data_IF_889548259319
#
_entry.id   IF_889548259319
#
_cell.length_a   1.000
_cell.length_b   1.000
_cell.length_c   1.000
_cell.angle_alpha   90.00
_cell.angle_beta   90.00
_cell.angle_gamma   90.00
#
_symmetry.space_group_name_H-M   'P 1'
#
loop_
_entity.id
_entity.type
_entity.pdbx_description
1 polymer ?
#
# COMPACT_ATOMS: atom_id res chain seq x y z
N UNK A 1 10.76 23.76 35.32
CA UNK A 1 11.06 23.63 33.62
C UNK A 1 9.84 21.77 33.34
N UNK A 2 8.99 22.21 33.28
CA UNK A 2 8.11 20.85 33.14
C UNK A 2 8.39 20.19 31.37
N UNK A 3 9.01 19.35 31.08
CA UNK A 3 9.39 18.65 29.85
C UNK A 3 7.93 18.42 29.51
N UNK A 4 7.16 18.78 28.63
CA UNK A 4 6.28 18.20 27.90
C UNK A 4 6.35 17.28 26.96
N UNK A 5 6.65 16.01 26.88
CA UNK A 5 6.67 15.18 26.26
C UNK A 5 5.44 15.20 25.37
N UNK A 6 5.61 15.58 24.23
CA UNK A 6 4.37 15.59 22.83
C UNK A 6 4.29 14.09 22.18
N UNK A 7 3.66 13.76 22.69
CA UNK A 7 3.95 11.99 22.09
C UNK A 7 3.29 12.44 20.84
N UNK A 8 4.29 12.87 19.52
CA UNK A 8 3.54 12.66 18.08
C UNK A 8 3.55 11.34 17.57
N UNK A 9 2.91 10.20 17.88
CA UNK A 9 2.61 8.82 17.16
C UNK A 9 2.71 9.47 15.60
N UNK A 10 3.53 9.07 15.04
CA UNK A 10 3.25 9.64 13.53
C UNK A 10 1.97 9.37 13.03
N UNK A 11 1.63 10.80 12.76
CA UNK A 11 -0.15 10.30 11.95
C UNK A 11 -0.21 9.76 10.52
N UNK A 12 0.84 9.83 10.00
CA UNK A 12 1.17 8.54 9.32
C UNK A 12 0.84 7.04 9.39
N UNK A 13 1.28 6.44 10.78
CA UNK A 13 0.78 5.41 11.24
C UNK A 13 -0.72 4.76 10.99
N UNK A 14 -1.18 5.67 11.50
CA UNK A 14 -2.70 5.75 11.67
C UNK A 14 -3.54 5.51 10.43
N UNK A 15 -3.09 6.25 9.53
CA UNK A 15 -3.41 7.10 8.52
C UNK A 15 -3.56 6.01 7.08
N UNK A 16 -2.08 4.97 7.56
CA UNK A 16 -1.83 3.67 6.93
C UNK A 16 -2.64 2.84 7.47
N UNK A 17 -2.95 2.45 8.34
CA UNK A 17 -3.53 1.70 9.45
C UNK A 17 -5.37 1.63 8.41
N UNK A 18 -5.61 3.08 8.68
CA UNK A 18 -6.94 3.30 7.89
C UNK A 18 -7.30 2.94 6.67
N UNK A 19 -6.15 3.77 5.59
CA UNK A 19 -6.35 3.14 4.12
C UNK A 19 -6.53 1.39 4.19
N UNK A 20 -5.71 0.89 4.69
CA UNK A 20 -5.53 -0.73 4.03
C UNK A 20 -6.96 -0.71 4.93
N UNK A 21 -7.44 -0.73 5.92
CA UNK A 21 -8.74 -0.69 7.04
C UNK A 21 -10.04 -0.50 5.26
N UNK A 22 -9.80 0.29 4.84
CA UNK A 22 -10.60 0.49 3.93
C UNK A 22 -10.51 -0.30 2.78
N UNK A 23 -9.38 -0.39 2.48
CA UNK A 23 -9.19 -1.66 1.30
C UNK A 23 -9.85 -2.55 1.52
N UNK A 24 -9.63 -3.04 2.69
CA UNK A 24 -10.25 -4.72 2.78
C UNK A 24 -11.73 -4.73 3.30
N UNK A 25 -12.41 -3.61 3.94
CA UNK A 25 -13.75 -3.31 3.71
C UNK A 25 -14.26 -3.37 2.04
N UNK A 26 -13.68 -2.61 1.62
CA UNK A 26 -14.15 -2.32 0.03
C UNK A 26 -14.43 -3.56 -0.69
N UNK A 27 -13.35 -4.51 -0.34
CA UNK A 27 -13.75 -5.86 -1.13
C UNK A 27 -14.73 -6.76 -0.49
N UNK A 28 -14.54 -7.07 1.04
CA UNK A 28 -15.65 -7.81 1.18
C UNK A 28 -17.12 -6.71 0.95
N UNK A 29 -17.40 -5.96 0.79
CA UNK A 29 -18.61 -5.61 0.03
C UNK A 29 -18.73 -5.78 -0.83
N UNK A 30 -17.97 -5.87 -1.84
CA UNK A 30 -18.00 -6.27 -3.70
C UNK A 30 -18.30 -7.52 -3.02
N UNK A 31 -17.78 -8.49 -2.49
CA UNK A 31 -17.96 -9.95 -2.35
C UNK A 31 -19.64 -10.23 -1.90
N UNK A 32 -19.82 -9.16 -0.82
CA UNK A 32 -21.25 -9.76 -0.39
C UNK A 32 -22.57 -8.81 -1.60
N UNK A 33 -22.13 -7.83 -2.32
CA UNK A 33 -22.77 -7.37 -3.13
C UNK A 33 -23.06 -8.68 -4.49
N UNK A 34 -21.97 -9.07 -4.95
CA UNK A 34 -21.83 -10.28 -5.63
C UNK A 34 -22.67 -11.49 -4.97
N UNK A 35 -22.34 -12.09 -3.86
CA UNK A 35 -22.89 -13.34 -3.28
C UNK A 35 -24.44 -13.03 -3.49
N UNK A 36 -25.06 -11.45 -3.55
CA UNK A 36 -26.39 -11.69 -2.83
C UNK A 36 -27.26 -11.00 -4.25
N UNK A 37 -26.27 -10.38 -5.37
CA UNK A 37 -26.47 -10.02 -6.72
C UNK A 37 -27.74 -8.46 -6.43
N UNK A 38 -27.27 -7.50 -5.15
CA UNK A 38 -27.32 -6.84 -4.73
C UNK A 38 -27.39 -5.84 -5.34
N UNK A 39 -26.61 -5.40 -6.27
CA UNK A 39 -26.37 -4.51 -7.88
C UNK A 39 -27.21 -4.79 -8.67
N UNK A 40 -28.00 -5.69 -8.81
CA UNK A 40 -29.40 -5.98 -9.95
C UNK A 40 -30.66 -5.38 -8.95
N UNK A 41 -30.29 -5.31 -7.66
CA UNK A 41 -31.64 -4.63 -7.18
C UNK A 41 -32.50 -3.68 -7.34
N UNK A 42 -32.01 -2.34 -7.78
CA UNK A 42 -31.70 -1.08 -8.53
C UNK A 42 -30.79 -0.37 -9.52
N UNK A 43 -31.54 0.36 -10.48
CA UNK A 43 -29.94 0.90 -10.74
C UNK A 43 -29.27 1.60 -10.24
N UNK A 44 -30.10 2.30 -9.34
CA UNK A 44 -28.57 2.94 -8.33
C UNK A 44 -27.72 2.47 -8.17
N UNK A 45 -27.86 1.31 -7.18
CA UNK A 45 -26.94 -0.07 -6.35
C UNK A 45 -26.25 -0.71 -7.58
N UNK A 46 -26.48 -0.45 -9.15
CA UNK A 46 -25.67 -0.80 -10.04
C UNK A 46 -24.74 0.15 -10.35
N UNK A 47 -25.09 1.30 -10.12
CA UNK A 47 -24.13 2.46 -10.39
C UNK A 47 -23.00 2.46 -8.79
N UNK A 48 -23.43 2.34 -8.07
CA UNK A 48 -23.06 1.96 -6.55
C UNK A 48 -21.50 1.30 -7.02
N UNK A 49 -22.18 -0.43 -7.11
CA UNK A 49 -21.35 -1.75 -7.38
C UNK A 49 -20.37 -1.68 -8.69
N UNK A 50 -20.45 -0.32 -9.73
CA UNK A 50 -19.40 -0.53 -10.43
C UNK A 50 -18.22 0.57 -10.10
N UNK A 51 -19.13 1.91 -9.47
CA UNK A 51 -17.80 2.88 -8.86
C UNK A 51 -17.31 2.51 -7.60
N UNK A 52 -17.53 1.34 -6.66
CA UNK A 52 -16.82 0.01 -5.68
C UNK A 52 -15.71 -0.68 -6.26
N UNK A 53 -15.75 -1.66 -7.66
CA UNK A 53 -14.96 -2.24 -8.57
C UNK A 53 -14.44 -1.20 -8.97
N UNK A 54 -14.50 0.19 -10.19
CA UNK A 54 -13.44 1.14 -10.38
C UNK A 54 -12.48 1.33 -9.12
N UNK A 55 -12.96 1.99 -8.38
CA UNK A 55 -12.43 1.85 -7.15
C UNK A 55 -11.48 1.06 -5.91
N UNK A 56 -11.94 -0.32 -6.28
CA UNK A 56 -10.63 -1.34 -5.97
C UNK A 56 -9.73 -1.44 -6.73
N UNK A 57 -9.77 -1.63 -8.01
CA UNK A 57 -9.32 -1.73 -9.14
C UNK A 57 -7.90 -0.74 -9.00
N UNK A 58 -8.19 0.56 -8.96
CA UNK A 58 -7.04 1.72 -9.14
C UNK A 58 -6.26 1.99 -7.26
N UNK A 59 -7.04 1.25 -6.66
CA UNK A 59 -6.19 1.01 -4.74
C UNK A 59 -5.51 0.02 -5.21
N UNK A 60 -5.94 -1.21 -5.90
CA UNK A 60 -5.08 -2.33 -6.01
C UNK A 60 -3.79 -2.04 -7.36
N UNK A 61 -4.00 -1.02 -7.98
CA UNK A 61 -3.37 -0.89 -8.78
C UNK A 61 -1.47 0.40 -7.98
N UNK A 62 -2.42 0.85 -7.50
CA UNK A 62 -1.54 1.45 -6.54
C UNK A 62 -0.68 0.96 -5.43
N UNK A 63 -1.20 -0.19 -4.82
CA UNK A 63 -0.23 -0.95 -4.18
C UNK A 63 0.38 -1.54 -4.35
N UNK A 64 -0.08 -2.08 -5.85
CA UNK A 64 1.00 -3.00 -6.81
C UNK A 64 2.18 -2.06 -7.19
N UNK A 65 1.54 -0.98 -7.53
CA UNK A 65 3.16 -0.14 -7.77
C UNK A 65 3.58 0.59 -7.15
N UNK A 66 3.56 0.87 -6.22
CA UNK A 66 4.22 1.06 -4.70
C UNK A 66 5.06 -0.08 -4.28
N UNK A 67 4.68 -1.43 -4.42
CA UNK A 67 5.34 -2.61 -4.44
C UNK A 67 6.66 -2.80 -5.14
N UNK A 68 6.03 -2.73 -6.50
CA UNK A 68 7.26 -2.25 -7.08
C UNK A 68 8.09 -1.51 -7.16
N UNK A 69 8.12 -0.42 -6.86
CA UNK A 69 8.55 1.04 -6.67
C UNK A 69 9.58 0.70 -5.45
N UNK A 70 8.80 -0.08 -4.72
CA UNK A 70 9.63 -0.40 -3.37
C UNK A 70 11.10 -1.58 -3.59
N UNK A 71 10.28 -2.51 -4.12
CA UNK A 71 11.18 -3.39 -4.53
C UNK A 71 12.61 -2.70 -5.81
N UNK A 72 12.11 -2.11 -6.64
CA UNK A 72 13.51 -1.22 -7.90
C UNK A 72 13.99 -0.44 -6.75
N UNK A 73 13.53 0.34 -5.57
CA UNK A 73 13.98 1.49 -5.03
C UNK A 73 15.36 -0.02 -3.77
N UNK A 74 14.60 -1.03 -3.61
CA UNK A 74 15.98 -1.97 -3.10
C UNK A 74 16.93 -2.28 -3.81
N UNK A 75 16.78 -2.98 -4.98
CA UNK A 75 17.74 -3.28 -5.81
C UNK A 75 18.42 -2.61 -6.76
N UNK A 76 18.30 -1.27 -6.74
CA UNK A 76 19.47 -0.06 -6.92
C UNK A 76 20.11 0.02 -5.63
N UNK A 77 19.93 -0.08 -4.49
CA UNK A 77 20.67 0.56 -3.25
C UNK A 77 21.60 -1.21 -3.21
N UNK A 78 21.23 -2.06 -3.29
CA UNK A 78 22.38 -3.52 -3.68
C UNK A 78 23.18 -3.28 -5.16
N UNK A 79 22.98 -2.34 -6.14
CA UNK A 79 23.56 -2.37 -6.85
C UNK A 79 24.51 -0.77 -7.24
N UNK A 80 24.48 0.10 -6.02
CA UNK A 80 25.98 0.57 -5.36
C UNK A 80 26.64 -0.55 -4.75
N UNK A 81 26.99 -1.19 -5.60
CA UNK A 81 28.38 -1.83 -5.48
C UNK A 81 30.12 -0.92 -5.06
N UNK A 82 30.49 -0.08 -4.22
CA UNK A 82 31.14 0.22 -3.88
C UNK A 82 32.50 -0.80 -4.51
N UNK A 83 33.16 -0.70 -5.52
CA UNK A 83 34.32 -1.65 -5.98
C UNK A 83 35.34 -0.98 -5.37
N UNK A 84 35.57 -0.09 -4.51
CA UNK A 84 36.30 0.38 -3.36
C UNK A 84 37.13 -0.74 -3.24
N UNK A 85 38.70 -1.36 -3.57
CA UNK A 85 39.69 -1.48 -2.53
C UNK A 85 39.40 -3.45 -2.15
N UNK A 86 38.82 -4.41 -2.89
CA UNK A 86 39.79 -6.17 -2.48
C UNK A 86 41.43 -5.58 -2.84
N UNK A 87 41.91 -3.86 -2.19
CA UNK A 87 43.51 -4.22 -2.55
C UNK A 87 44.48 -5.46 -1.60
N UNK A 88 44.44 -6.48 -2.38
CA UNK A 88 45.43 -7.02 -2.31
C UNK A 88 45.88 -7.72 -1.15
N UNK A 89 46.05 -9.04 -0.93
CA UNK A 89 46.35 -9.82 0.41
C UNK A 89 48.01 -10.10 -0.13
N UNK A 90 48.39 -9.39 0.49
CA UNK A 90 50.09 -9.30 0.49
C UNK A 90 51.37 -9.09 1.48
N UNK A 91 50.94 -9.20 2.73
CA UNK A 91 52.02 -8.82 3.81
C UNK A 91 52.81 -9.59 3.61
N UNK A 92 54.13 -9.68 3.37
CA UNK A 92 55.38 -9.66 3.26
C UNK A 92 56.14 -9.15 4.56
#
# INVERSE_FOLDING_TARGET
AVLEKESSQPQSSYEATATLTKFELKKILIDKMDKSESYLAAPEHKECYEGLIKSYELDTTILSTYGKVYLLKRSQKDKDEDPSARSDRGLK
#
